data_IF_064522350954
#
_entry.id   IF_064522350954
#
_cell.length_a   1.000
_cell.length_b   1.000
_cell.length_c   1.000
_cell.angle_alpha   90.00
_cell.angle_beta   90.00
_cell.angle_gamma   90.00
#
_symmetry.space_group_name_H-M   'P 1'
#
loop_
_entity.id
_entity.type
_entity.pdbx_description
1 polymer ?
#
# COMPACT_ATOMS: atom_id res chain seq x y z
N UNK A 1 -10.06 20.60 -19.00
CA UNK A 1 -11.14 19.37 -19.59
C UNK A 1 -10.55 19.01 -20.69
N UNK A 2 -10.70 17.82 -21.03
CA UNK A 2 -9.91 17.26 -22.14
C UNK A 2 -11.07 17.04 -23.00
N UNK A 3 -11.34 17.10 -24.57
CA UNK A 3 -12.48 17.38 -25.37
C UNK A 3 -12.92 16.17 -25.34
N UNK A 4 -12.26 15.56 -25.44
CA UNK A 4 -13.23 13.69 -25.58
C UNK A 4 -14.32 13.25 -24.51
N UNK A 5 -14.18 14.02 -23.02
CA UNK A 5 -14.59 13.53 -21.99
C UNK A 5 -16.08 14.47 -22.02
N UNK A 6 -15.82 15.98 -22.60
CA UNK A 6 -16.77 17.01 -22.41
C UNK A 6 -17.82 16.29 -23.64
N UNK A 7 -17.38 15.59 -25.06
CA UNK A 7 -17.96 14.90 -26.16
C UNK A 7 -18.61 13.90 -25.35
N UNK A 8 -18.24 13.15 -24.85
CA UNK A 8 -18.62 11.59 -24.07
C UNK A 8 -19.89 12.16 -23.49
N UNK A 9 -19.95 13.33 -22.56
CA UNK A 9 -21.14 14.10 -21.57
C UNK A 9 -22.00 13.52 -22.10
N UNK A 10 -21.63 14.75 -23.41
CA UNK A 10 -22.67 15.22 -24.27
C UNK A 10 -23.43 14.24 -25.03
N UNK A 11 -23.04 13.41 -25.50
CA UNK A 11 -23.58 11.88 -26.23
C UNK A 11 -24.03 11.35 -24.97
N UNK A 12 -24.06 10.84 -23.80
CA UNK A 12 -24.16 10.29 -22.54
C UNK A 12 -25.82 11.21 -22.32
N UNK A 13 -26.16 12.59 -22.48
CA UNK A 13 -27.51 12.93 -22.24
C UNK A 13 -28.13 12.88 -23.42
N UNK A 14 -27.35 13.39 -24.73
CA UNK A 14 -28.61 13.68 -25.75
C UNK A 14 -28.59 12.16 -26.84
N UNK A 15 -27.52 11.64 -27.36
CA UNK A 15 -27.50 9.96 -27.96
C UNK A 15 -26.78 9.13 -27.66
N UNK A 16 -27.35 8.24 -27.38
CA UNK A 16 -26.49 7.37 -27.17
C UNK A 16 -25.87 6.52 -27.96
N UNK A 17 -26.55 6.24 -29.25
CA UNK A 17 -25.36 5.97 -30.16
C UNK A 17 -24.58 6.51 -30.69
N UNK A 18 -24.26 7.80 -30.45
CA UNK A 18 -22.29 8.54 -30.71
C UNK A 18 -21.83 8.04 -30.04
N UNK A 19 -22.10 7.50 -28.50
CA UNK A 19 -21.16 6.88 -27.63
C UNK A 19 -21.01 5.29 -28.55
N UNK A 20 -20.98 4.45 -29.29
CA UNK A 20 -20.79 3.05 -29.48
C UNK A 20 -19.18 4.00 -30.66
N UNK A 21 -19.39 4.37 -31.71
CA UNK A 21 -18.67 5.38 -32.41
C UNK A 21 -17.50 6.21 -31.03
N UNK A 22 -17.79 6.87 -30.51
CA UNK A 22 -17.19 7.50 -29.88
C UNK A 22 -16.22 6.90 -28.61
N UNK A 23 -16.76 5.63 -28.23
CA UNK A 23 -15.78 4.56 -27.55
C UNK A 23 -14.85 3.51 -28.35
N UNK A 24 -15.33 3.17 -29.72
CA UNK A 24 -14.45 2.53 -30.40
C UNK A 24 -13.02 3.90 -30.47
N UNK A 25 -13.39 5.11 -30.80
CA UNK A 25 -12.21 5.74 -30.92
C UNK A 25 -11.79 6.57 -29.41
N UNK A 26 -11.97 6.44 -28.45
CA UNK A 26 -11.26 6.62 -27.05
C UNK A 26 -10.22 6.08 -26.52
N UNK A 27 -8.42 6.05 -26.47
CA UNK A 27 -7.85 5.59 -25.87
C UNK A 27 -8.58 5.35 -24.22
N UNK A 28 -7.91 3.44 -23.83
CA UNK A 28 -8.24 3.43 -22.61
C UNK A 28 -8.41 4.33 -21.41
N UNK A 29 -7.43 5.30 -21.68
CA UNK A 29 -7.16 6.23 -20.14
C UNK A 29 -8.64 7.52 -20.44
N UNK A 30 -8.63 7.41 -21.97
CA UNK A 30 -9.53 8.47 -21.96
C UNK A 30 -11.10 8.23 -21.34
N UNK A 31 -11.69 6.60 -21.28
CA UNK A 31 -12.43 5.73 -21.39
C UNK A 31 -12.31 5.93 -19.42
N UNK A 32 -11.07 5.55 -18.92
CA UNK A 32 -10.98 5.61 -17.36
C UNK A 32 -11.80 6.94 -17.11
N UNK A 33 -11.08 7.89 -17.41
CA UNK A 33 -11.35 9.49 -17.42
C UNK A 33 -12.66 9.88 -17.64
N UNK A 34 -13.08 9.73 -18.63
CA UNK A 34 -14.69 9.55 -18.97
C UNK A 34 -15.74 9.40 -18.39
N UNK A 35 -15.82 7.83 -17.94
CA UNK A 35 -16.28 7.03 -17.09
C UNK A 35 -16.59 7.55 -15.52
N UNK A 36 -14.88 7.83 -15.01
CA UNK A 36 -14.95 8.56 -13.49
C UNK A 36 -15.16 9.60 -13.37
N UNK A 37 -15.14 10.68 -14.22
CA UNK A 37 -16.11 11.75 -14.37
C UNK A 37 -17.57 11.81 -14.24
N UNK A 38 -17.89 10.98 -15.85
CA UNK A 38 -19.32 11.17 -15.77
C UNK A 38 -20.57 10.14 -14.67
N UNK A 39 -19.97 9.14 -14.21
CA UNK A 39 -20.27 7.86 -14.13
C UNK A 39 -20.52 7.33 -12.42
N UNK A 40 -19.04 8.43 -12.02
CA UNK A 40 -18.39 7.70 -10.69
C UNK A 40 -19.48 7.03 -9.82
N UNK A 41 -20.34 8.48 -9.10
CA UNK A 41 -21.27 7.94 -8.62
C UNK A 41 -22.50 7.22 -8.54
N UNK A 42 -22.86 6.90 -9.74
CA UNK A 42 -24.09 5.96 -10.03
C UNK A 42 -23.47 4.53 -10.09
N UNK A 43 -22.29 4.13 -10.61
CA UNK A 43 -21.23 3.05 -10.24
C UNK A 43 -21.17 2.87 -8.80
N UNK A 44 -20.73 3.78 -7.91
CA UNK A 44 -20.39 3.75 -6.49
C UNK A 44 -21.90 3.21 -6.25
N UNK A 45 -22.61 4.02 -6.39
CA UNK A 45 -24.37 3.45 -5.87
C UNK A 45 -25.02 1.76 -6.09
N UNK A 46 -24.29 1.78 -7.18
CA UNK A 46 -24.78 0.09 -7.98
C UNK A 46 -23.66 -0.93 -6.94
N UNK A 47 -22.30 -0.54 -6.73
CA UNK A 47 -21.78 -1.39 -6.06
C UNK A 47 -21.54 -1.39 -4.77
N UNK A 48 -22.53 -0.55 -3.65
CA UNK A 48 -22.82 -0.40 -2.18
C UNK A 48 -24.20 -1.24 -2.37
N UNK A 49 -25.55 -0.69 -3.61
CA UNK A 49 -26.49 -1.95 -3.35
C UNK A 49 -25.43 -3.35 -3.22
N UNK A 50 -24.98 -3.75 -4.97
CA UNK A 50 -24.51 -5.19 -4.76
C UNK A 50 -23.71 -5.72 -3.21
N UNK A 51 -22.87 -4.89 -2.72
CA UNK A 51 -21.57 -5.32 -1.83
C UNK A 51 -22.63 -5.48 -0.52
N UNK A 52 -23.82 -4.70 -0.19
CA UNK A 52 -25.06 -4.55 0.73
C UNK A 52 -25.19 -5.62 1.07
N UNK A 53 -25.83 -6.74 0.08
CA UNK A 53 -26.35 -7.84 0.20
C UNK A 53 -25.61 -8.87 0.85
N UNK A 54 -24.36 -8.68 0.58
CA UNK A 54 -23.14 -9.83 1.29
C UNK A 54 -22.51 -9.56 2.50
N UNK A 55 -22.61 -9.93 3.57
CA UNK A 55 -22.40 -9.79 5.21
C UNK A 55 -20.92 -10.10 5.03
N UNK A 56 -20.67 -10.89 4.27
CA UNK A 56 -19.37 -11.90 4.66
C UNK A 56 -18.38 -11.71 3.96
N UNK A 57 -18.09 -10.55 3.14
CA UNK A 57 -16.54 -10.50 2.05
C UNK A 57 -15.98 -9.00 2.28
N UNK A 58 -15.15 -9.47 2.51
CA UNK A 58 -13.87 -8.25 3.56
C UNK A 58 -13.50 -7.29 1.94
N UNK A 59 -14.35 -6.65 1.17
CA UNK A 59 -14.21 -5.89 0.23
C UNK A 59 -14.57 -4.38 0.30
N UNK A 60 -14.66 -3.65 0.23
CA UNK A 60 -14.90 -2.21 -0.04
C UNK A 60 -15.51 -1.68 -1.27
N UNK A 61 -16.36 -0.85 -1.27
CA UNK A 61 -16.92 -0.69 -2.64
C UNK A 61 -15.84 0.39 -3.61
N UNK A 62 -14.68 0.68 -2.61
CA UNK A 62 -13.64 1.56 -3.55
C UNK A 62 -12.78 0.42 -4.06
N UNK A 63 -12.31 -0.73 -3.79
CA UNK A 63 -11.58 -1.82 -4.31
C UNK A 63 -12.34 -2.41 -5.58
N UNK A 64 -13.35 -2.25 -5.25
CA UNK A 64 -14.64 -3.24 -6.31
C UNK A 64 -14.28 -1.92 -7.72
N UNK A 65 -14.53 -0.91 -7.16
CA UNK A 65 -14.92 0.29 -8.41
C UNK A 65 -13.60 0.81 -9.24
N UNK A 66 -12.21 0.22 -7.79
CA UNK A 66 -10.89 0.49 -8.73
C UNK A 66 -10.41 -0.27 -9.34
N UNK A 67 -10.54 -1.80 -9.39
CA UNK A 67 -10.94 -2.52 -10.12
C UNK A 67 -11.99 -2.92 -11.44
N UNK A 68 -12.93 -2.18 -11.29
CA UNK A 68 -14.09 -1.93 -12.31
C UNK A 68 -13.40 -0.88 -13.24
N UNK A 69 -12.86 0.14 -12.78
CA UNK A 69 -12.41 1.29 -13.61
C UNK A 69 -10.97 0.94 -14.43
N UNK A 70 -10.18 -0.09 -13.92
CA UNK A 70 -8.97 -1.18 -15.02
C UNK A 70 -9.94 -1.93 -15.77
N UNK A 71 -11.07 -2.85 -15.88
CA UNK A 71 -11.33 -3.48 -16.60
C UNK A 71 -12.33 -2.84 -17.40
N UNK A 72 -12.84 -1.78 -17.32
CA UNK A 72 -14.38 -1.35 -18.04
C UNK A 72 -13.88 -0.73 -19.47
N UNK A 73 -12.43 -0.10 -20.03
CA UNK A 73 -12.32 0.00 -21.22
C UNK A 73 -12.28 -1.10 -22.28
N UNK A 74 -12.05 -2.48 -21.46
CA UNK A 74 -12.34 -3.85 -22.51
C UNK A 74 -13.81 -4.14 -22.39
N UNK A 75 -14.31 -3.80 -21.47
CA UNK A 75 -15.78 -3.98 -21.27
C UNK A 75 -17.02 -2.86 -22.25
N UNK A 76 -15.93 -1.56 -22.13
CA UNK A 76 -17.33 -0.61 -22.91
C UNK A 76 -17.14 -0.93 -24.50
N UNK A 77 -15.56 -1.05 -25.24
CA UNK A 77 -15.42 -1.06 -26.10
C UNK A 77 -16.41 -2.18 -27.08
N UNK A 78 -16.87 -3.13 -26.33
CA UNK A 78 -17.44 -4.10 -26.26
C UNK A 78 -19.39 -3.32 -26.58
N UNK A 79 -19.65 -2.34 -26.00
CA UNK A 79 -20.83 -2.05 -26.22
C UNK A 79 -21.24 -1.40 -27.70
N UNK A 80 -23.00 -1.63 -27.83
CA UNK A 80 -23.74 -1.83 -29.11
C UNK A 80 -24.49 -1.11 -28.72
N UNK A 81 -24.65 0.07 -29.52
CA UNK A 81 -26.18 0.78 -29.28
C UNK A 81 -27.70 -0.10 -29.78
N UNK A 82 -28.40 0.00 -28.72
CA UNK A 82 -29.58 -0.48 -28.91
C UNK A 82 -30.68 0.35 -29.27
N UNK A 83 -31.72 0.87 -29.43
CA UNK A 83 -32.54 1.62 -29.68
C UNK A 83 -33.63 1.31 -28.34
N UNK A 84 -33.97 0.33 -27.98
CA UNK A 84 -34.64 0.06 -26.60
C UNK A 84 -34.31 -0.06 -25.10
N UNK A 85 -32.76 0.35 -24.91
CA UNK A 85 -31.79 0.57 -24.17
C UNK A 85 -30.73 1.79 -24.31
N UNK A 86 -31.12 2.28 -22.82
CA UNK A 86 -29.75 3.43 -22.53
C UNK A 86 -28.76 3.11 -22.31
N UNK A 87 -27.49 3.52 -22.26
CA UNK A 87 -26.10 3.20 -21.68
C UNK A 87 -25.93 3.49 -20.37
N UNK A 88 -26.72 4.17 -20.02
CA UNK A 88 -26.89 4.09 -18.00
C UNK A 88 -27.25 2.60 -18.05
N UNK A 89 -28.50 2.00 -18.24
CA UNK A 89 -28.75 0.68 -18.31
C UNK A 89 -27.37 -0.55 -18.53
N UNK A 90 -26.98 -0.28 -19.65
CA UNK A 90 -26.20 -0.96 -20.22
C UNK A 90 -24.94 -1.16 -18.91
N UNK A 91 -24.22 0.11 -18.76
CA UNK A 91 -23.20 0.45 -17.37
C UNK A 91 -23.81 -0.14 -16.12
N UNK A 92 -25.00 0.04 -15.57
CA UNK A 92 -25.40 -0.28 -14.42
C UNK A 92 -25.81 -1.99 -14.46
N UNK A 93 -26.16 -2.29 -15.33
CA UNK A 93 -25.95 -4.06 -15.73
C UNK A 93 -24.49 -5.08 -15.54
N UNK A 94 -23.49 -4.16 -16.30
CA UNK A 94 -22.18 -4.39 -16.25
C UNK A 94 -21.40 -4.04 -14.64
N UNK A 95 -21.79 -3.51 -14.35
CA UNK A 95 -21.26 -3.19 -12.84
C UNK A 95 -21.97 -4.36 -11.69
N UNK A 96 -23.21 -4.49 -12.31
CA UNK A 96 -24.15 -5.39 -11.11
C UNK A 96 -23.27 -6.73 -11.78
N UNK A 97 -22.83 -7.40 -12.41
CA UNK A 97 -22.25 -8.34 -13.26
C UNK A 97 -21.04 -8.67 -12.87
N UNK A 98 -19.95 -7.84 -13.01
CA UNK A 98 -18.84 -7.06 -12.29
C UNK A 98 -18.91 -7.41 -10.89
N UNK A 99 -20.00 -6.54 -9.91
CA UNK A 99 -19.99 -7.27 -8.64
C UNK A 99 -20.05 -8.13 -8.22
N UNK A 100 -21.15 -8.96 -8.98
CA UNK A 100 -21.88 -10.49 -8.41
C UNK A 100 -20.59 -11.53 -8.80
N UNK A 101 -19.46 -11.39 -9.75
CA UNK A 101 -18.23 -11.83 -10.66
C UNK A 101 -17.57 -12.09 -9.28
N UNK A 102 -17.04 -10.82 -8.10
CA UNK A 102 -16.34 -10.33 -7.74
C UNK A 102 -16.45 -11.04 -6.11
N UNK A 103 -17.52 -11.08 -5.95
CA UNK A 103 -18.46 -11.66 -4.99
C UNK A 103 -18.40 -12.99 -4.82
N UNK A 104 -18.45 -13.16 -5.92
CA UNK A 104 -18.59 -15.04 -6.24
C UNK A 104 -17.37 -15.39 -5.81
N UNK A 105 -15.78 -14.73 -6.22
CA UNK A 105 -14.67 -15.03 -6.40
C UNK A 105 -14.63 -15.18 -4.58
N UNK A 106 -14.84 -14.15 -3.83
CA UNK A 106 -14.72 -14.15 -2.55
C UNK A 106 -15.41 -15.25 -1.74
N UNK A 107 -16.65 -15.46 -1.74
CA UNK A 107 -17.19 -16.54 -1.31
C UNK A 107 -16.58 -17.86 -1.62
N UNK A 108 -15.96 -17.86 -2.36
CA UNK A 108 -15.82 -19.19 -2.83
C UNK A 108 -15.03 -20.14 -1.85
N UNK A 109 -15.25 -21.26 -1.15
CA UNK A 109 -15.05 -22.17 -0.18
C UNK A 109 -13.57 -22.05 0.56
N UNK A 110 -12.64 -22.02 -0.79
CA UNK A 110 -11.20 -21.47 -0.29
C UNK A 110 -10.49 -19.98 0.43
N UNK A 111 -11.78 -19.12 0.54
CA UNK A 111 -11.67 -17.78 0.60
C UNK A 111 -12.78 -16.96 1.40
N UNK A 112 -14.01 -17.92 1.64
CA UNK A 112 -14.88 -17.72 2.75
C UNK A 112 -14.22 -17.59 3.85
N UNK A 113 -13.77 -16.84 3.98
CA UNK A 113 -13.37 -16.75 6.05
C UNK A 113 -14.58 -16.22 6.66
N UNK A 114 -14.95 -17.08 7.76
CA UNK A 114 -15.89 -17.09 8.30
C UNK A 114 -15.57 -15.38 9.32
N UNK A 115 -15.68 -14.60 9.08
CA UNK A 115 -15.58 -13.19 9.22
C UNK A 115 -16.70 -12.82 10.84
N UNK A 116 -16.46 -13.80 11.70
CA UNK A 116 -16.43 -13.74 13.18
C UNK A 116 -15.47 -13.35 13.88
N UNK A 117 -14.55 -12.64 13.24
CA UNK A 117 -13.58 -12.14 13.32
C UNK A 117 -14.18 -10.46 14.07
N UNK A 118 -14.15 -10.00 15.43
CA UNK A 118 -14.32 -9.10 16.53
C UNK A 118 -13.85 -7.30 15.58
N UNK A 119 -14.67 -6.45 15.46
CA UNK A 119 -14.15 -5.67 14.28
C UNK A 119 -12.81 -4.89 14.62
N UNK A 120 -11.56 -4.38 14.04
CA UNK A 120 -10.01 -4.05 14.29
C UNK A 120 -10.17 -2.92 15.90
N UNK A 121 -11.47 -2.19 15.86
CA UNK A 121 -12.14 -1.21 16.51
C UNK A 121 -12.46 -1.76 17.82
N UNK A 122 -13.00 -3.34 18.33
CA UNK A 122 -13.06 -3.67 19.10
C UNK A 122 -11.41 -4.32 19.90
N UNK A 123 -10.67 -4.47 18.99
CA UNK A 123 -9.25 -4.80 19.85
C UNK A 123 -8.83 -3.93 21.00
N UNK A 124 -8.80 -4.57 21.90
CA UNK A 124 -8.27 -3.76 23.57
C UNK A 124 -6.53 -4.09 23.01
N UNK A 125 -5.59 -3.31 21.97
CA UNK A 125 -3.88 -2.50 22.17
C UNK A 125 -4.03 -3.21 23.89
N UNK A 126 -3.29 -3.92 24.25
CA UNK A 126 -2.46 -4.05 25.54
C UNK A 126 -1.20 -3.57 25.32
N UNK A 127 -0.81 -2.12 25.58
CA UNK A 127 0.50 -2.13 25.26
C UNK A 127 1.17 -2.63 25.66
N UNK A 128 2.35 -3.42 25.60
CA UNK A 128 3.50 -3.69 26.50
C UNK A 128 4.61 -3.50 26.42
N UNK A 129 4.53 -2.45 27.35
CA UNK A 129 5.95 -0.89 27.62
C UNK A 129 7.23 -1.85 27.87
N UNK A 130 7.37 -3.09 28.15
CA UNK A 130 8.34 -3.94 28.50
C UNK A 130 8.90 -4.14 26.79
N UNK A 131 8.21 -4.46 25.91
CA UNK A 131 8.65 -5.30 24.83
C UNK A 131 9.47 -4.21 24.07
N UNK A 132 8.46 -2.80 24.11
CA UNK A 132 8.45 -2.01 22.98
C UNK A 132 9.84 -1.50 23.84
N UNK A 133 10.53 -1.39 25.05
CA UNK A 133 11.51 -1.05 25.44
C UNK A 133 12.71 -1.71 25.27
N UNK A 134 12.58 -3.03 25.27
CA UNK A 134 13.50 -3.85 24.93
C UNK A 134 14.05 -3.95 23.31
N UNK A 135 13.24 -3.45 22.61
CA UNK A 135 13.19 -3.24 21.30
C UNK A 135 14.09 -1.92 20.64
N UNK A 136 13.33 -1.06 21.45
CA UNK A 136 14.13 0.09 21.30
C UNK A 136 15.56 0.39 21.98
N UNK A 137 16.07 -0.25 23.02
CA UNK A 137 17.11 -0.92 23.64
C UNK A 137 18.36 -1.47 22.65
N UNK A 138 17.69 -2.36 22.10
CA UNK A 138 17.94 -3.33 21.11
C UNK A 138 18.67 -2.35 19.90
N UNK A 139 17.69 -1.58 19.19
CA UNK A 139 17.80 -1.01 18.31
C UNK A 139 19.16 0.63 18.55
N UNK A 140 18.96 0.94 19.94
CA UNK A 140 20.12 2.09 19.92
C UNK A 140 21.13 1.19 20.38
N UNK A 141 21.61 0.07 20.98
CA UNK A 141 22.95 -0.61 20.42
C UNK A 141 23.49 -0.86 19.55
N UNK A 142 22.62 -1.52 18.22
CA UNK A 142 23.20 -1.67 16.83
C UNK A 142 23.12 -0.46 15.95
N UNK A 143 22.47 0.79 16.29
CA UNK A 143 22.89 2.46 16.06
C UNK A 143 24.25 2.64 16.62
N UNK A 144 24.35 2.48 17.75
CA UNK A 144 25.58 2.67 18.75
C UNK A 144 26.73 2.30 18.27
N UNK A 145 26.75 1.01 18.05
CA UNK A 145 27.68 -0.20 17.78
C UNK A 145 28.30 0.29 16.14
N UNK A 146 27.18 0.58 15.36
CA UNK A 146 27.11 0.56 13.85
C UNK A 146 28.01 1.99 13.83
N UNK A 147 27.22 2.92 14.40
CA UNK A 147 28.37 4.55 14.20
C UNK A 147 29.70 4.80 14.99
N UNK A 148 29.35 4.24 16.19
CA UNK A 148 31.37 4.34 17.17
C UNK A 148 32.17 3.43 16.61
N UNK A 149 31.68 1.88 16.44
CA UNK A 149 32.75 1.27 15.76
C UNK A 149 33.37 1.31 14.38
N UNK A 150 32.30 1.71 13.70
CA UNK A 150 32.61 2.27 12.12
C UNK A 150 33.88 3.48 12.47
N UNK A 151 33.78 4.18 13.56
CA UNK A 151 34.94 5.21 13.51
C UNK A 151 36.51 4.23 13.65
N UNK A 152 36.35 3.32 14.25
CA UNK A 152 37.20 2.92 14.78
C UNK A 152 37.72 1.31 13.96
N UNK A 153 39.14 1.60 13.63
CA UNK A 153 39.93 0.66 12.48
C UNK A 153 40.15 -0.88 13.32
N UNK A 154 39.86 -2.01 12.54
CA UNK A 154 40.01 -3.27 13.58
C UNK A 154 41.03 -3.69 15.10
N UNK A 155 41.72 -3.33 14.48
CA UNK A 155 43.02 -3.02 15.32
C UNK A 155 42.87 -2.12 16.56
N UNK A 156 41.90 -0.74 16.44
CA UNK A 156 41.31 -0.30 17.40
C UNK A 156 40.28 -1.15 18.64
N UNK A 157 39.69 -1.53 17.33
CA UNK A 157 38.37 -2.26 18.34
C UNK A 157 39.20 -3.72 18.96
N UNK A 158 39.97 -4.40 18.49
CA UNK A 158 40.88 -5.47 19.00
C UNK A 158 41.45 -4.74 20.58
N UNK A 159 42.04 -3.62 20.54
CA UNK A 159 42.98 -2.97 21.69
C UNK A 159 41.88 -2.61 22.51
N UNK A 160 40.90 -1.74 21.98
CA UNK A 160 39.29 -1.39 23.17
C UNK A 160 39.18 -2.75 23.94
N UNK A 161 38.89 -3.95 23.06
CA UNK A 161 38.62 -5.47 23.89
C UNK A 161 39.60 -5.88 24.80
N UNK A 162 41.01 -5.66 24.56
CA UNK A 162 42.09 -5.77 25.18
C UNK A 162 42.17 -4.89 26.91
N UNK A 163 41.97 -3.97 26.71
CA UNK A 163 42.07 -3.24 27.30
C UNK A 163 40.63 -3.26 28.66
N UNK A 164 39.44 -3.37 28.20
CA UNK A 164 38.26 -3.91 29.03
C UNK A 164 38.26 -5.01 29.71
N UNK A 165 39.63 -6.00 28.76
CA UNK A 165 38.85 -7.66 29.34
C UNK A 165 40.11 -7.54 30.49
N UNK A 166 39.53 -8.34 31.74
CA UNK A 166 39.84 -8.85 32.53
C UNK A 166 41.08 -9.75 32.79
N UNK A 167 41.31 -10.11 31.26
CA UNK A 167 42.51 -11.39 31.35
C UNK A 167 44.17 -11.05 31.25
N UNK A 168 44.62 -11.44 31.97
CA UNK A 168 45.83 -11.56 31.44
C UNK A 168 46.87 -11.25 30.41
N UNK A 169 47.19 -10.16 29.95
CA UNK A 169 47.94 -9.58 28.73
C UNK A 169 49.32 -9.41 28.88
N UNK A 170 49.87 -10.29 26.80
CA UNK A 170 51.49 -10.08 27.65
C UNK A 170 51.76 -8.72 27.25
N UNK A 171 51.33 -7.94 27.41
CA UNK A 171 51.84 -6.28 27.25
C UNK A 171 52.23 -5.69 28.03
N UNK A 172 53.68 -4.84 28.03
CA UNK A 172 54.01 -4.04 29.32
C UNK A 172 52.95 -2.85 29.77
N UNK A 173 53.18 -2.58 30.65
CA UNK A 173 52.11 -1.35 31.38
C UNK A 173 51.96 -0.11 30.31
N UNK A 174 53.45 0.05 29.89
CA UNK A 174 53.77 0.71 28.59
C UNK A 174 53.32 1.29 27.36
N UNK A 175 53.18 -0.15 26.87
CA UNK A 175 52.25 -0.08 25.66
C UNK A 175 50.91 0.01 25.81
N UNK A 176 50.05 -0.44 26.63
CA UNK A 176 49.03 -0.60 27.28
C UNK A 176 48.30 0.87 27.37
N UNK A 177 49.13 1.60 27.97
CA UNK A 177 49.00 3.22 27.74
C UNK A 177 48.89 4.03 26.69
N UNK A 178 49.50 3.11 25.65
CA UNK A 178 49.47 3.98 24.38
C UNK A 178 48.70 3.79 23.51
N UNK A 179 47.96 2.37 23.69
CA UNK A 179 46.60 1.87 23.14
C UNK A 179 46.02 3.18 23.66
N UNK A 180 45.65 2.95 25.06
CA UNK A 180 44.54 3.93 25.76
C UNK A 180 44.42 5.03 25.49
N UNK A 181 46.11 5.85 25.07
CA UNK A 181 45.87 7.04 24.65
C UNK A 181 45.58 7.32 23.14
N UNK A 182 45.98 6.33 22.22
CA UNK A 182 45.26 6.60 20.59
C UNK A 182 44.01 6.09 20.68
N UNK A 183 43.52 5.51 21.49
CA UNK A 183 41.82 5.72 21.77
C UNK A 183 41.34 6.57 22.60
N UNK A 184 41.45 7.29 23.11
CA UNK A 184 41.27 8.05 24.17
C UNK A 184 40.65 9.72 22.91
N UNK A 185 42.14 9.72 22.21
CA UNK A 185 42.65 10.96 21.36
C UNK A 185 41.04 10.71 19.94
N UNK A 186 41.02 9.56 19.68
CA UNK A 186 39.87 8.95 18.44
C UNK A 186 38.29 9.60 19.34
N UNK A 187 38.20 8.80 20.22
CA UNK A 187 36.87 9.01 21.09
C UNK A 187 36.76 10.85 21.35
N UNK A 188 37.35 11.54 21.46
CA UNK A 188 37.43 13.14 21.32
C UNK A 188 37.28 13.24 20.23
N UNK A 189 38.09 13.34 19.00
CA UNK A 189 37.50 13.54 17.71
C UNK A 189 36.15 13.50 17.49
N UNK A 190 35.73 12.16 17.73
CA UNK A 190 34.56 11.58 17.34
C UNK A 190 33.31 12.54 17.75
N UNK A 191 33.05 12.77 19.24
CA UNK A 191 32.06 13.62 19.80
C UNK A 191 32.92 15.20 19.19
N UNK A 192 34.25 15.80 18.87
CA UNK A 192 34.58 17.24 19.01
C UNK A 192 33.82 17.16 17.28
N UNK A 193 34.10 16.73 16.21
CA UNK A 193 32.72 16.65 15.03
C UNK A 193 32.04 16.82 14.74
#
# INVERSE_FOLDING_TARGET
>A
MNKSIFTFKKHLINDNRQLEQSLTNMSNLEIIMAINHCLKQEIFNAINKAIFSYKKVPITADDIYNEFLYECPNILHKYKYKSDSNFYAYVNQVVKNFCLNKLNFWQRKKRSIDLNMSSIDEMIYITDDTAENEIYEKAYEEDFNRLFYRYFSQNDVFNIKLLLSRKWSPHSTYKLNLFRNAIVEKIITFYSA
#
